data_IF_717295217410
#
_entry.id   IF_717295217410
#
_cell.length_a   1.000
_cell.length_b   1.000
_cell.length_c   1.000
_cell.angle_alpha   90.00
_cell.angle_beta   90.00
_cell.angle_gamma   90.00
#
_symmetry.space_group_name_H-M   'P 1'
#
loop_
_entity.id
_entity.type
_entity.pdbx_description
1 polymer ?
#
# COMPACT_ATOMS: atom_id res chain seq x y z
N UNK A 1 16.28 58.74 -90.97
CA UNK A 1 16.56 58.43 -92.75
C UNK A 1 15.69 59.26 -93.61
N UNK A 2 15.33 59.75 -94.52
CA UNK A 2 16.16 59.86 -95.67
C UNK A 2 15.21 58.95 -97.32
N UNK A 3 14.88 59.79 -97.68
CA UNK A 3 13.99 59.61 -99.16
C UNK A 3 12.67 58.88 -98.73
N UNK A 4 11.93 58.71 -99.77
CA UNK A 4 11.52 59.53 -101.51
C UNK A 4 10.14 59.69 -101.70
N UNK A 5 9.31 59.84 -102.69
CA UNK A 5 9.46 61.10 -103.33
C UNK A 5 8.68 62.59 -102.78
N UNK A 6 8.24 63.19 -103.63
CA UNK A 6 8.26 64.05 -105.32
C UNK A 6 7.09 62.96 -105.94
N UNK A 7 6.48 63.51 -106.99
CA UNK A 7 5.49 63.26 -107.61
C UNK A 7 4.15 63.38 -106.80
N UNK A 8 2.97 64.40 -107.54
CA UNK A 8 2.60 64.81 -108.75
C UNK A 8 2.68 66.47 -109.49
N UNK A 9 3.54 66.76 -109.96
CA UNK A 9 3.09 68.62 -110.57
C UNK A 9 3.31 68.78 -111.57
N UNK A 10 2.15 68.11 -113.07
CA UNK A 10 1.50 68.65 -114.46
C UNK A 10 0.57 68.99 -114.49
N UNK A 11 0.16 69.38 -114.75
CA UNK A 11 -1.29 70.25 -115.69
C UNK A 11 -1.42 71.12 -115.94
N UNK A 12 -0.96 71.93 -116.89
CA UNK A 12 -1.62 73.47 -117.83
C UNK A 12 -2.24 74.37 -117.36
N UNK A 13 -1.62 75.22 -117.13
CA UNK A 13 -0.29 76.26 -117.93
C UNK A 13 -0.80 76.60 -119.26
N UNK A 14 -1.97 76.78 -119.51
CA UNK A 14 -2.16 77.37 -120.95
C UNK A 14 -3.57 78.19 -120.69
N UNK A 15 -4.07 78.88 -121.85
CA UNK A 15 -5.28 79.80 -121.56
C UNK A 15 -5.09 80.84 -120.69
N UNK A 16 -4.12 82.02 -120.95
CA UNK A 16 -4.10 83.03 -121.13
C UNK A 16 -5.12 83.47 -122.06
N UNK A 17 -6.45 84.81 -121.57
CA UNK A 17 -7.03 85.77 -122.69
C UNK A 17 -8.31 84.72 -123.21
N UNK A 18 -9.46 84.70 -122.69
CA UNK A 18 -10.30 85.57 -122.82
C UNK A 18 -11.60 85.93 -122.02
N UNK A 19 -12.16 87.15 -121.77
CA UNK A 19 -13.45 87.39 -121.22
C UNK A 19 -13.95 87.02 -119.77
N UNK A 20 -13.79 87.85 -119.01
CA UNK A 20 -15.11 88.16 -117.88
C UNK A 20 -15.54 86.73 -117.11
N UNK A 21 -15.75 87.09 -116.10
CA UNK A 21 -16.06 86.54 -114.48
C UNK A 21 -15.72 85.25 -114.17
N UNK A 22 -15.46 84.85 -112.79
CA UNK A 22 -16.50 85.27 -111.88
C UNK A 22 -15.72 85.30 -110.41
N UNK A 23 -16.13 86.07 -109.54
CA UNK A 23 -15.76 86.16 -107.67
C UNK A 23 -15.84 85.13 -107.56
N UNK A 24 -16.47 84.49 -107.19
CA UNK A 24 -17.59 83.60 -106.30
C UNK A 24 -16.97 82.04 -105.78
N UNK A 25 -16.30 81.80 -106.77
CA UNK A 25 -15.08 80.60 -106.77
C UNK A 25 -14.42 80.32 -105.74
N UNK A 26 -13.53 81.82 -104.92
CA UNK A 26 -12.88 81.66 -104.09
C UNK A 26 -13.41 82.05 -102.47
N UNK A 27 -14.67 81.93 -102.19
CA UNK A 27 -15.04 81.96 -100.79
C UNK A 27 -15.93 80.72 -101.15
N UNK A 28 -16.24 80.02 -102.18
CA UNK A 28 -16.11 78.39 -102.21
C UNK A 28 -14.90 77.66 -101.88
N UNK A 29 -14.10 78.10 -102.47
CA UNK A 29 -12.72 77.11 -101.96
C UNK A 29 -12.52 77.24 -100.63
N UNK A 30 -12.31 78.71 -99.87
CA UNK A 30 -12.07 78.99 -98.48
C UNK A 30 -12.89 78.32 -97.50
N UNK A 31 -14.08 78.22 -98.09
CA UNK A 31 -15.12 77.13 -96.93
C UNK A 31 -14.80 76.02 -96.77
N UNK A 32 -14.61 75.16 -98.48
CA UNK A 32 -14.03 74.24 -98.51
C UNK A 32 -12.91 73.47 -97.49
N UNK A 33 -11.66 74.67 -97.77
CA UNK A 33 -10.50 74.45 -96.98
C UNK A 33 -10.75 74.60 -95.54
N UNK A 34 -11.63 75.37 -94.77
CA UNK A 34 -12.18 75.29 -93.32
C UNK A 34 -12.85 74.24 -93.12
N UNK A 35 -13.88 73.58 -94.26
CA UNK A 35 -14.93 72.36 -93.41
C UNK A 35 -13.77 71.24 -93.68
N UNK A 36 -12.68 71.23 -94.67
CA UNK A 36 -11.75 70.28 -94.69
C UNK A 36 -10.45 70.39 -93.47
N UNK A 37 -10.54 71.23 -92.87
CA UNK A 37 -9.67 71.78 -91.51
C UNK A 37 -10.25 70.92 -90.36
N UNK A 38 -11.50 71.64 -90.15
CA UNK A 38 -12.84 71.32 -89.38
C UNK A 38 -12.65 69.83 -89.30
N UNK A 39 -12.92 69.04 -90.31
CA UNK A 39 -12.96 67.65 -90.20
C UNK A 39 -12.28 67.21 -89.88
N UNK A 40 -10.43 67.59 -89.92
CA UNK A 40 -9.59 66.43 -89.84
C UNK A 40 -9.41 67.16 -88.28
N UNK A 41 -9.65 68.17 -87.88
CA UNK A 41 -9.81 68.42 -86.67
C UNK A 41 -10.86 67.16 -85.80
N UNK A 42 -12.09 67.01 -86.34
CA UNK A 42 -13.16 65.88 -85.46
C UNK A 42 -12.60 65.02 -85.86
N UNK A 43 -11.95 64.50 -86.93
CA UNK A 43 -11.54 63.04 -86.90
C UNK A 43 -10.06 63.13 -85.97
N UNK A 44 -9.53 63.97 -85.83
CA UNK A 44 -8.11 63.75 -84.78
C UNK A 44 -8.96 63.80 -83.35
N UNK A 45 -9.63 64.49 -82.94
CA UNK A 45 -10.45 63.91 -82.02
C UNK A 45 -10.89 62.90 -81.40
N UNK A 46 -11.92 62.54 -82.63
CA UNK A 46 -12.29 61.15 -83.12
C UNK A 46 -11.69 60.21 -82.35
N UNK A 47 -10.42 60.15 -83.13
CA UNK A 47 -9.27 58.91 -82.81
C UNK A 47 -8.17 59.11 -81.65
N UNK A 48 -8.65 60.55 -81.05
CA UNK A 48 -8.11 60.90 -79.26
C UNK A 48 -9.11 60.12 -78.59
N UNK A 49 -10.11 60.42 -79.14
CA UNK A 49 -11.70 59.72 -77.96
C UNK A 49 -11.62 58.22 -78.04
N UNK A 50 -11.20 57.47 -79.23
CA UNK A 50 -11.17 56.23 -79.69
C UNK A 50 -10.17 55.87 -78.82
N UNK A 51 -8.75 56.26 -79.04
CA UNK A 51 -7.40 55.99 -78.44
C UNK A 51 -7.57 56.13 -76.85
N UNK A 52 -7.86 57.18 -76.01
CA UNK A 52 -8.75 57.07 -75.03
C UNK A 52 -9.46 56.14 -73.96
N UNK A 53 -11.02 55.70 -74.70
CA UNK A 53 -11.65 54.61 -74.45
C UNK A 53 -11.20 53.66 -74.59
N UNK A 54 -10.24 53.07 -75.58
CA UNK A 54 -9.27 51.50 -75.39
C UNK A 54 -8.62 51.32 -74.81
N UNK A 55 -8.11 52.54 -74.60
CA UNK A 55 -7.21 52.72 -72.99
C UNK A 55 -7.76 52.81 -71.49
N UNK A 56 -9.15 53.10 -71.66
CA UNK A 56 -10.07 53.08 -70.39
C UNK A 56 -10.37 51.71 -70.08
N UNK A 57 -10.67 51.17 -71.18
CA UNK A 57 -11.18 49.55 -71.11
C UNK A 57 -9.89 48.62 -70.88
N UNK A 58 -8.91 49.07 -71.44
CA UNK A 58 -7.63 48.21 -71.11
C UNK A 58 -7.25 48.67 -69.44
N UNK A 59 -7.47 49.66 -68.71
CA UNK A 59 -6.87 49.88 -67.19
C UNK A 59 -7.66 49.36 -66.63
N UNK A 60 -9.51 49.45 -67.03
CA UNK A 60 -10.52 48.41 -66.34
C UNK A 60 -10.13 46.89 -66.39
N UNK A 61 -9.97 46.78 -67.28
CA UNK A 61 -9.12 45.15 -67.74
C UNK A 61 -8.15 44.89 -66.30
N UNK A 62 -7.32 45.72 -66.44
CA UNK A 62 -5.74 45.32 -65.55
C UNK A 62 -6.75 45.89 -63.60
N UNK A 63 -7.33 46.86 -63.86
CA UNK A 63 -8.34 46.95 -62.44
C UNK A 63 -9.07 45.87 -61.98
N UNK A 64 -10.00 45.05 -62.83
CA UNK A 64 -10.40 43.59 -62.50
C UNK A 64 -9.42 42.70 -62.45
N UNK A 65 -7.92 42.51 -63.52
CA UNK A 65 -7.67 41.45 -63.19
C UNK A 65 -6.56 41.48 -61.36
N UNK A 66 -6.22 42.74 -61.53
CA UNK A 66 -5.34 42.74 -60.55
C UNK A 66 -6.06 42.70 -58.93
N UNK A 67 -7.49 43.12 -59.46
CA UNK A 67 -9.11 42.63 -58.15
C UNK A 67 -9.10 41.11 -57.70
N UNK A 68 -9.08 40.52 -59.16
CA UNK A 68 -8.94 39.29 -59.18
C UNK A 68 -8.27 38.19 -58.18
N UNK A 69 -7.00 38.84 -58.69
CA UNK A 69 -5.96 38.22 -57.79
C UNK A 69 -5.33 38.61 -56.59
N UNK A 70 -6.02 39.92 -56.04
CA UNK A 70 -5.69 40.39 -54.68
C UNK A 70 -6.74 39.23 -54.11
N UNK A 71 -7.86 39.00 -54.61
CA UNK A 71 -9.69 37.92 -54.04
C UNK A 71 -8.84 36.64 -53.99
N UNK A 72 -7.82 36.02 -54.74
CA UNK A 72 -6.79 34.86 -54.44
C UNK A 72 -5.87 34.90 -53.45
N UNK A 73 -4.88 35.85 -53.49
CA UNK A 73 -3.89 35.77 -52.32
C UNK A 73 -4.60 36.08 -51.37
N UNK A 74 -5.68 36.89 -50.98
CA UNK A 74 -6.33 36.91 -49.58
C UNK A 74 -7.22 35.66 -49.48
N UNK A 75 -7.71 34.50 -50.48
CA UNK A 75 -7.99 33.08 -50.07
C UNK A 75 -6.84 32.22 -50.05
N UNK A 76 -5.46 32.29 -50.48
CA UNK A 76 -4.49 31.88 -50.24
C UNK A 76 -4.12 31.98 -48.92
N UNK A 77 -3.75 33.33 -48.42
CA UNK A 77 -3.45 33.68 -47.09
C UNK A 77 -4.71 33.11 -45.96
N UNK A 78 -5.97 33.39 -45.93
CA UNK A 78 -6.94 32.41 -45.06
C UNK A 78 -6.45 31.08 -45.00
N UNK A 79 -6.75 30.27 -46.18
CA UNK A 79 -6.41 28.72 -46.59
C UNK A 79 -5.04 28.96 -45.47
N UNK A 80 -3.64 30.05 -45.41
CA UNK A 80 -2.36 29.05 -45.21
C UNK A 80 -2.58 29.66 -43.33
N UNK A 81 -3.21 30.45 -43.39
CA UNK A 81 -3.46 30.58 -41.66
C UNK A 81 -4.20 29.28 -40.83
N UNK A 82 -5.11 28.81 -42.14
CA UNK A 82 -6.39 28.24 -41.04
C UNK A 82 -5.28 26.26 -41.17
N UNK A 83 -4.52 26.16 -42.17
CA UNK A 83 -3.40 24.97 -42.14
C UNK A 83 -2.49 25.39 -40.88
N UNK A 84 -2.13 26.70 -40.76
CA UNK A 84 -1.47 26.28 -39.96
C UNK A 84 -1.86 26.47 -38.26
N UNK A 85 -3.17 26.77 -38.45
CA UNK A 85 -3.95 26.66 -36.82
C UNK A 85 -4.04 25.36 -36.45
N UNK A 86 -4.52 24.43 -37.83
CA UNK A 86 -4.67 23.24 -37.69
C UNK A 86 -3.27 22.68 -37.19
N UNK A 87 -1.90 22.89 -38.30
CA UNK A 87 -1.09 22.49 -37.72
C UNK A 87 -0.91 22.18 -36.40
N UNK A 88 -0.93 23.58 -35.38
CA UNK A 88 -0.79 23.98 -34.30
C UNK A 88 -1.12 23.23 -33.23
N UNK A 89 -2.65 22.45 -33.53
CA UNK A 89 -3.99 22.10 -32.76
C UNK A 89 -3.24 20.48 -32.81
N UNK A 90 -2.82 20.14 -33.42
CA UNK A 90 -2.26 19.03 -34.13
C UNK A 90 -1.07 18.41 -32.90
N UNK A 91 -0.35 19.31 -33.45
CA UNK A 91 0.83 19.47 -32.29
C UNK A 91 1.18 19.81 -31.39
N UNK A 92 -0.27 20.32 -30.36
CA UNK A 92 -0.36 20.34 -29.23
C UNK A 92 -1.12 19.14 -29.13
N UNK A 93 -1.93 17.99 -29.33
CA UNK A 93 -2.82 17.33 -29.64
C UNK A 93 -1.37 16.14 -29.05
N UNK A 94 -0.63 15.85 -30.43
CA UNK A 94 0.41 15.23 -30.27
C UNK A 94 1.59 15.46 -29.01
N UNK A 95 1.30 16.39 -28.32
CA UNK A 95 2.74 16.21 -27.69
C UNK A 95 1.72 16.04 -25.75
N UNK A 96 0.44 16.73 -25.88
CA UNK A 96 -0.35 16.30 -24.61
C UNK A 96 -0.56 14.74 -24.77
N UNK A 97 -0.53 14.31 -25.90
CA UNK A 97 -1.17 12.61 -25.74
C UNK A 97 0.85 11.96 -25.61
N UNK A 98 1.27 12.34 -25.83
CA UNK A 98 3.16 12.54 -25.50
C UNK A 98 3.17 11.79 -23.94
N UNK A 99 2.87 13.42 -23.51
CA UNK A 99 3.06 13.07 -21.99
C UNK A 99 1.91 12.91 -21.09
N UNK A 100 0.67 12.46 -22.14
CA UNK A 100 0.03 11.73 -20.73
C UNK A 100 0.29 10.08 -20.94
N UNK A 101 0.77 9.23 -21.88
CA UNK A 101 1.57 7.87 -21.99
C UNK A 101 2.51 8.20 -21.16
N UNK A 102 3.53 9.04 -20.69
CA UNK A 102 5.09 9.72 -19.63
C UNK A 102 4.13 9.44 -18.57
N UNK A 103 3.29 10.13 -18.14
CA UNK A 103 2.51 10.09 -16.84
C UNK A 103 1.53 8.55 -16.33
N UNK A 104 1.44 8.15 -17.18
CA UNK A 104 0.64 6.34 -16.89
C UNK A 104 1.82 6.13 -17.17
N UNK A 105 3.10 6.00 -17.90
CA UNK A 105 4.44 4.95 -17.04
C UNK A 105 4.86 5.22 -15.74
N UNK A 106 5.08 6.09 -15.57
CA UNK A 106 5.72 6.68 -14.05
C UNK A 106 4.01 6.27 -13.06
N UNK A 107 2.85 6.81 -13.11
CA UNK A 107 1.83 6.45 -12.68
C UNK A 107 2.12 4.44 -12.29
N UNK A 108 2.24 3.90 -13.17
CA UNK A 108 2.58 2.23 -13.16
C UNK A 108 3.92 1.64 -12.64
N UNK A 109 4.95 2.97 -12.73
CA UNK A 109 6.43 2.68 -12.41
C UNK A 109 6.09 2.74 -10.62
N UNK A 110 5.54 3.92 -10.56
CA UNK A 110 5.48 4.88 -8.66
C UNK A 110 4.22 3.45 -7.86
N UNK A 111 3.13 2.71 -8.74
CA UNK A 111 2.05 1.77 -8.23
C UNK A 111 3.22 0.69 -7.72
N UNK A 112 4.42 0.07 -8.67
CA UNK A 112 5.27 -1.14 -8.57
C UNK A 112 5.83 -0.81 -6.98
N UNK A 113 6.59 0.11 -7.34
CA UNK A 113 7.32 0.67 -6.30
C UNK A 113 6.97 0.52 -5.11
N UNK A 114 5.57 1.23 -4.43
CA UNK A 114 4.82 0.82 -3.67
C UNK A 114 4.35 -0.19 -3.06
N UNK A 115 3.94 -0.96 -4.53
CA UNK A 115 3.53 -2.31 -3.75
C UNK A 115 5.05 -3.28 -2.99
N UNK A 116 6.36 -3.32 -3.63
CA UNK A 116 7.86 -3.61 -3.56
C UNK A 116 7.77 -3.22 -2.10
N UNK A 117 8.10 -2.39 -1.81
CA UNK A 117 7.95 -1.32 -0.54
C UNK A 117 7.33 -2.51 0.54
N UNK A 118 6.04 -2.16 0.33
CA UNK A 118 5.10 -2.84 1.33
C UNK A 118 5.37 -4.26 1.51
N UNK A 119 5.76 -5.07 0.28
CA UNK A 119 6.21 -6.33 0.28
C UNK A 119 7.90 -6.58 1.37
N UNK A 120 8.71 -5.80 1.19
CA UNK A 120 9.53 -5.61 1.98
C UNK A 120 9.36 -5.61 3.59
N UNK A 121 8.09 -4.65 3.54
CA UNK A 121 8.30 -4.35 4.97
C UNK A 121 7.17 -5.07 5.85
N UNK A 122 6.47 -5.55 5.24
CA UNK A 122 5.74 -7.07 5.66
C UNK A 122 6.49 -8.26 6.02
N UNK A 123 7.46 -8.44 4.87
CA UNK A 123 8.71 -9.57 5.14
C UNK A 123 9.45 -9.09 6.77
N UNK A 124 10.04 -8.27 6.79
CA UNK A 124 10.75 -7.31 7.88
C UNK A 124 9.77 -7.55 8.98
N UNK A 125 8.46 -7.31 9.09
CA UNK A 125 7.88 -7.50 10.55
C UNK A 125 7.74 -8.69 10.77
N UNK A 126 7.23 -9.68 9.66
CA UNK A 126 6.98 -11.11 9.72
C UNK A 126 8.24 -11.99 10.30
N UNK A 127 9.55 -11.06 9.92
CA UNK A 127 11.00 -12.27 10.92
C UNK A 127 10.98 -11.75 11.67
N UNK A 128 10.77 -10.02 12.37
CA UNK A 128 10.93 -9.62 13.39
C UNK A 128 10.03 -10.54 14.29
N UNK A 129 8.92 -10.40 14.31
CA UNK A 129 7.83 -11.74 15.21
C UNK A 129 8.20 -13.01 15.08
N UNK A 130 8.53 -13.29 13.94
CA UNK A 130 8.95 -14.85 14.08
C UNK A 130 10.42 -14.86 15.21
N UNK A 131 11.19 -13.82 15.24
CA UNK A 131 12.20 -13.63 16.11
C UNK A 131 11.82 -14.04 17.18
N UNK A 132 11.40 -12.46 17.67
CA UNK A 132 10.54 -12.45 18.85
C UNK A 132 10.41 -13.67 19.72
N UNK A 133 9.30 -14.81 18.72
CA UNK A 133 8.71 -16.02 19.12
C UNK A 133 9.27 -17.08 19.59
N UNK A 134 11.09 -16.74 18.99
CA UNK A 134 12.01 -17.87 18.87
C UNK A 134 12.64 -17.69 20.35
N UNK A 135 12.67 -16.49 20.62
CA UNK A 135 13.44 -15.80 21.27
C UNK A 135 12.99 -16.48 22.71
N UNK A 136 11.82 -16.02 23.07
CA UNK A 136 10.86 -16.64 24.27
C UNK A 136 10.65 -17.87 24.09
N UNK A 137 11.22 -18.62 23.50
CA UNK A 137 11.31 -20.44 23.55
C UNK A 137 12.75 -20.71 24.38
N UNK A 138 13.63 -20.03 23.71
CA UNK A 138 14.77 -20.64 23.61
C UNK A 138 15.36 -20.44 25.07
N UNK A 139 14.66 -19.48 25.73
CA UNK A 139 14.94 -18.52 27.10
C UNK A 139 14.37 -20.32 28.25
N UNK A 140 13.98 -21.11 27.59
CA UNK A 140 13.04 -21.81 28.54
C UNK A 140 13.73 -23.35 27.65
N UNK A 141 14.48 -23.54 26.85
CA UNK A 141 14.86 -25.04 26.19
C UNK A 141 15.22 -25.67 27.39
N UNK A 142 16.46 -25.42 28.00
CA UNK A 142 16.98 -26.37 29.04
C UNK A 142 15.61 -26.72 30.38
N UNK A 143 14.58 -26.26 30.53
CA UNK A 143 13.93 -26.24 31.29
C UNK A 143 13.16 -27.60 30.34
N UNK A 144 12.34 -27.25 29.45
CA UNK A 144 12.02 -28.33 28.43
C UNK A 144 12.61 -29.28 28.29
N UNK A 145 13.85 -29.63 28.04
CA UNK A 145 14.55 -30.28 28.15
C UNK A 145 14.52 -31.75 29.10
N UNK A 146 14.87 -31.16 30.52
CA UNK A 146 14.48 -31.42 31.69
C UNK A 146 13.45 -32.49 31.97
N UNK A 147 11.93 -31.73 31.32
CA UNK A 147 10.80 -32.46 31.49
C UNK A 147 10.55 -33.91 30.60
N UNK A 148 11.16 -33.44 29.16
CA UNK A 148 11.06 -34.57 28.44
C UNK A 148 12.28 -35.54 28.19
N UNK A 149 12.74 -35.84 29.49
CA UNK A 149 14.27 -36.74 29.70
C UNK A 149 13.17 -38.02 30.50
N UNK A 150 13.00 -38.54 30.09
CA UNK A 150 12.08 -40.18 30.40
C UNK A 150 13.18 -40.28 31.51
N UNK A 151 14.43 -40.42 31.61
CA UNK A 151 15.38 -40.96 32.45
C UNK A 151 15.50 -39.96 33.77
N UNK A 152 15.21 -38.63 34.21
CA UNK A 152 15.49 -37.47 34.66
C UNK A 152 15.74 -38.52 35.92
N UNK A 153 16.81 -38.24 36.81
CA UNK A 153 16.44 -38.53 38.34
C UNK A 153 15.54 -37.99 39.11
N UNK A 154 14.75 -38.41 39.22
CA UNK A 154 13.49 -38.11 40.18
C UNK A 154 14.07 -38.63 42.08
N UNK A 155 14.15 -37.98 42.92
CA UNK A 155 14.62 -38.49 44.14
C UNK A 155 13.13 -39.39 44.73
N UNK A 156 13.84 -40.44 45.83
CA UNK A 156 12.33 -41.18 46.27
C UNK A 156 12.18 -40.86 47.33
N UNK A 157 12.11 -39.65 47.87
CA UNK A 157 11.15 -38.71 48.53
C UNK A 157 10.28 -37.86 47.75
N UNK A 158 10.44 -37.70 46.63
CA UNK A 158 9.57 -37.16 45.46
C UNK A 158 10.33 -35.45 46.00
N UNK A 159 11.73 -35.26 46.63
CA UNK A 159 11.83 -34.07 47.13
C UNK A 159 10.63 -33.22 48.47
N UNK A 160 11.16 -34.48 49.35
CA UNK A 160 10.56 -34.39 50.17
C UNK A 160 9.03 -33.97 50.57
N UNK A 161 8.10 -34.25 49.31
CA UNK A 161 6.75 -34.31 48.90
C UNK A 161 6.14 -36.01 49.32
N UNK A 162 6.85 -36.78 49.41
CA UNK A 162 6.68 -38.32 50.22
C UNK A 162 6.88 -38.78 51.33
N UNK A 163 6.35 -39.34 51.85
CA UNK A 163 7.24 -39.90 52.98
C UNK A 163 6.45 -41.35 53.12
N UNK A 164 7.35 -42.61 52.43
CA UNK A 164 6.69 -43.99 52.37
C UNK A 164 6.71 -44.14 53.58
N UNK A 165 7.22 -44.07 54.71
CA UNK A 165 6.90 -44.84 56.28
C UNK A 165 5.62 -44.01 56.90
N UNK A 166 5.32 -42.39 57.35
CA UNK A 166 4.47 -41.89 57.98
C UNK A 166 3.48 -41.63 57.04
N UNK A 167 3.37 -41.77 55.54
CA UNK A 167 2.57 -40.87 54.73
C UNK A 167 2.08 -39.39 55.23
N UNK A 168 2.88 -38.82 56.44
CA UNK A 168 2.43 -37.50 56.58
C UNK A 168 2.87 -36.47 55.51
N UNK A 169 3.40 -36.44 53.93
CA UNK A 169 3.92 -35.71 53.43
C UNK A 169 2.98 -35.10 51.73
N UNK A 170 2.79 -34.28 51.58
CA UNK A 170 1.53 -33.53 50.54
C UNK A 170 1.40 -34.77 49.71
N UNK A 171 2.06 -35.18 48.69
CA UNK A 171 2.02 -36.71 47.95
C UNK A 171 1.28 -37.38 48.44
N UNK A 172 1.45 -37.84 49.73
CA UNK A 172 0.55 -38.86 50.06
C UNK A 172 -0.80 -39.27 50.43
N UNK A 173 -1.28 -37.51 50.42
CA UNK A 173 -2.89 -37.51 51.19
C UNK A 173 -3.24 -36.06 50.15
N UNK A 174 -2.88 -35.24 49.96
CA UNK A 174 -3.46 -34.38 48.55
C UNK A 174 -3.37 -35.17 47.15
N UNK A 175 -4.79 -35.76 47.04
CA UNK A 175 -5.17 -35.35 46.24
C UNK A 175 -6.04 -34.67 45.05
N UNK A 176 -5.84 -34.26 44.22
CA UNK A 176 -6.52 -33.55 42.96
C UNK A 176 -7.08 -33.62 42.13
N UNK A 177 -8.42 -33.09 41.70
CA UNK A 177 -9.74 -33.85 40.88
C UNK A 177 -8.75 -33.67 39.67
N UNK A 178 -8.79 -34.72 38.59
CA UNK A 178 -8.22 -35.09 37.08
C UNK A 178 -10.13 -35.02 36.64
N UNK A 179 -10.43 -33.90 35.89
CA UNK A 179 -11.21 -33.47 34.98
C UNK A 179 -12.13 -34.25 34.49
N UNK A 180 -11.66 -35.02 34.13
CA UNK A 180 -12.59 -36.11 33.31
C UNK A 180 -12.81 -37.84 34.82
N UNK A 181 -12.46 -37.33 35.66
CA UNK A 181 -12.77 -38.66 36.81
C UNK A 181 -13.38 -38.58 37.72
N UNK A 182 -14.35 -38.95 37.90
CA UNK A 182 -15.34 -39.27 39.08
C UNK A 182 -15.15 -40.08 40.13
N UNK A 183 -14.72 -39.52 41.23
CA UNK A 183 -14.33 -40.51 42.71
C UNK A 183 -13.15 -41.45 42.10
N UNK A 184 -12.38 -41.06 41.36
CA UNK A 184 -11.12 -41.30 41.47
C UNK A 184 -9.91 -40.13 42.61
N UNK A 185 -9.55 -40.39 43.61
CA UNK A 185 -8.61 -39.24 44.32
C UNK A 185 -7.08 -39.71 44.19
N UNK A 186 -6.66 -39.52 42.84
CA UNK A 186 -5.33 -39.51 42.65
C UNK A 186 -4.24 -39.50 43.87
N UNK A 187 -3.12 -39.97 44.02
CA UNK A 187 -2.32 -40.17 44.49
C UNK A 187 -1.14 -39.95 44.13
N UNK A 188 -0.32 -38.89 44.72
CA UNK A 188 1.00 -38.28 43.95
C UNK A 188 1.59 -38.73 44.08
N UNK A 189 2.20 -40.06 45.00
CA UNK A 189 2.86 -40.43 45.52
C UNK A 189 3.36 -41.58 44.75
N UNK A 190 2.46 -42.22 44.39
CA UNK A 190 2.91 -43.55 42.58
C UNK A 190 3.61 -43.37 41.20
N UNK A 191 4.15 -44.14 41.57
CA UNK A 191 5.01 -43.81 40.23
C UNK A 191 4.25 -43.73 38.82
N UNK A 192 3.44 -44.12 38.75
CA UNK A 192 2.40 -43.58 37.51
C UNK A 192 1.97 -41.97 37.34
N UNK A 193 2.14 -41.80 38.54
CA UNK A 193 1.77 -40.13 38.40
C UNK A 193 2.61 -39.11 38.58
N UNK A 194 4.10 -39.61 38.22
CA UNK A 194 5.57 -38.65 37.94
C UNK A 194 5.04 -38.05 36.77
N UNK A 195 4.38 -38.22 35.57
CA UNK A 195 3.88 -37.15 34.89
C UNK A 195 3.59 -35.65 35.63
N UNK A 196 2.28 -35.94 36.55
CA UNK A 196 1.73 -34.95 37.29
C UNK A 196 3.15 -34.29 38.12
N UNK A 197 3.76 -35.19 39.21
CA UNK A 197 4.94 -34.63 39.97
C UNK A 197 5.85 -33.63 39.11
N UNK A 198 6.08 -33.91 37.97
CA UNK A 198 7.19 -33.35 36.49
C UNK A 198 6.19 -32.06 36.39
N UNK A 199 5.01 -31.99 36.59
CA UNK A 199 4.56 -30.67 36.30
C UNK A 199 4.95 -29.89 37.34
N UNK A 200 4.51 -30.02 38.47
CA UNK A 200 5.07 -29.85 40.19
C UNK A 200 6.25 -28.33 39.74
N UNK A 201 7.44 -29.71 39.25
CA UNK A 201 8.52 -29.65 39.19
C UNK A 201 9.12 -28.36 38.20
N UNK A 202 8.16 -28.58 37.14
CA UNK A 202 8.44 -27.55 35.99
C UNK A 202 8.45 -26.27 36.34
N UNK A 203 7.33 -25.84 36.83
CA UNK A 203 6.47 -24.46 37.85
C UNK A 203 7.88 -23.76 38.55
N UNK A 204 8.41 -24.82 39.31
CA UNK A 204 9.37 -24.45 40.43
C UNK A 204 10.95 -24.40 39.51
N UNK A 205 11.40 -24.69 37.98
CA UNK A 205 12.07 -24.44 37.42
C UNK A 205 12.89 -25.63 37.74
N UNK A 206 12.44 -26.75 38.62
CA UNK A 206 13.65 -27.83 39.08
C UNK A 206 14.15 -27.73 40.02
N UNK A 207 13.87 -26.57 40.70
CA UNK A 207 14.77 -26.00 42.17
C UNK A 207 14.04 -26.40 43.45
N UNK A 208 14.78 -27.65 43.79
CA UNK A 208 14.99 -28.42 44.78
C UNK A 208 14.50 -27.69 45.89
N UNK A 209 15.04 -26.45 46.47
CA UNK A 209 14.69 -25.52 47.60
C UNK A 209 12.79 -25.11 47.35
N UNK A 210 12.55 -24.62 46.53
CA UNK A 210 11.43 -23.89 46.02
C UNK A 210 10.39 -25.23 46.15
N UNK A 211 10.47 -26.48 45.88
CA UNK A 211 9.62 -27.65 45.68
C UNK A 211 9.68 -27.69 47.08
N UNK A 212 10.57 -28.12 47.44
CA UNK A 212 10.73 -28.50 49.30
C UNK A 212 9.76 -27.62 49.86
N UNK A 213 10.00 -25.99 50.08
CA UNK A 213 9.14 -25.26 50.69
C UNK A 213 7.28 -25.03 50.28
N UNK A 214 7.29 -25.26 49.09
CA UNK A 214 6.09 -25.46 48.56
C UNK A 214 5.55 -27.38 49.26
N UNK A 215 6.15 -27.97 49.60
CA UNK A 215 5.56 -29.20 50.08
C UNK A 215 5.37 -29.13 51.77
N UNK A 216 6.41 -27.96 52.70
CA UNK A 216 6.40 -27.66 54.15
C UNK A 216 5.04 -27.33 53.73
N UNK A 217 4.65 -26.04 53.06
CA UNK A 217 3.68 -25.17 52.95
C UNK A 217 2.55 -25.76 52.89
N UNK A 218 2.51 -26.80 52.22
CA UNK A 218 1.34 -27.64 51.53
C UNK A 218 0.99 -28.85 52.92
N UNK A 219 1.82 -28.95 53.58
CA UNK A 219 1.63 -29.93 54.58
C UNK A 219 1.33 -28.98 56.05
N UNK A 220 1.90 -28.10 56.23
CA UNK A 220 1.24 -27.01 57.11
C UNK A 220 0.32 -26.67 56.89
N UNK A 221 -0.47 -26.13 56.19
CA UNK A 221 -2.11 -26.30 55.52
C UNK A 221 -3.05 -27.16 55.37
N UNK A 222 -2.44 -28.49 55.54
CA UNK A 222 -2.82 -29.61 56.38
C UNK A 222 -2.91 -29.54 57.64
N UNK A 223 -2.16 -29.36 58.30
CA UNK A 223 -2.33 -29.50 60.00
C UNK A 223 -3.17 -28.43 59.98
N UNK A 224 -4.01 -27.56 59.58
CA UNK A 224 -4.44 -26.28 60.38
C UNK A 224 -5.48 -26.63 59.68
N UNK A 225 -6.14 -27.46 59.23
CA UNK A 225 -7.65 -28.07 58.80
C UNK A 225 -7.19 -27.71 57.28
N UNK A 226 -6.73 -27.05 56.59
CA UNK A 226 -7.01 -25.99 55.02
C UNK A 226 -6.57 -27.01 53.95
N UNK A 227 -6.97 -28.26 54.35
CA UNK A 227 -6.14 -29.83 53.56
C UNK A 227 -7.11 -29.33 51.93
N UNK A 228 -8.17 -28.94 51.57
CA UNK A 228 -9.33 -28.67 50.27
C UNK A 228 -8.40 -27.33 49.66
N UNK A 229 -7.59 -26.30 50.42
CA UNK A 229 -7.13 -25.08 50.17
C UNK A 229 -5.60 -25.68 49.44
N UNK A 230 -5.19 -26.64 50.26
CA UNK A 230 -3.91 -27.48 49.89
C UNK A 230 -3.83 -28.18 48.80
N UNK A 231 -5.46 -28.95 48.05
CA UNK A 231 -5.68 -29.42 46.96
C UNK A 231 -6.09 -28.42 45.66
N UNK A 232 -6.71 -27.64 46.49
CA UNK A 232 -6.86 -26.52 44.68
C UNK A 232 -4.81 -25.99 44.90
N UNK A 233 -4.44 -25.31 45.97
CA UNK A 233 -3.19 -24.92 44.86
C UNK A 233 -2.20 -26.22 44.17
N UNK A 234 -2.74 -27.02 44.69
CA UNK A 234 -1.57 -27.99 43.83
C UNK A 234 -2.29 -28.70 42.65
N UNK A 235 -3.72 -28.48 42.58
CA UNK A 235 -4.35 -28.83 41.51
C UNK A 235 -4.21 -27.45 40.28
N UNK A 236 -4.03 -26.48 41.02
CA UNK A 236 -4.14 -25.03 40.56
C UNK A 236 -2.21 -25.49 39.77
N UNK A 237 -1.41 -25.21 40.52
CA UNK A 237 -0.20 -25.35 39.71
C UNK A 237 0.22 -26.44 38.79
N UNK A 238 -0.69 -28.10 39.00
CA UNK A 238 -0.83 -29.09 37.92
C UNK A 238 -1.29 -28.18 36.52
N UNK A 239 -2.66 -27.97 36.69
CA UNK A 239 -3.21 -27.10 35.55
C UNK A 239 -2.51 -25.94 34.96
N UNK A 240 -1.69 -25.03 36.15
CA UNK A 240 -1.00 -24.01 35.34
C UNK A 240 0.27 -24.58 34.19
N UNK A 241 0.64 -25.54 35.13
CA UNK A 241 1.87 -25.95 34.35
C UNK A 241 1.30 -27.14 32.76
N UNK A 242 0.31 -27.39 33.08
CA UNK A 242 -0.12 -28.11 31.70
C UNK A 242 -0.60 -27.25 30.29
N UNK A 243 -1.07 -25.93 30.90
CA UNK A 243 -2.24 -25.21 29.63
C UNK A 243 -0.94 -24.23 29.59
N UNK A 244 -0.04 -23.93 30.25
CA UNK A 244 1.58 -23.32 29.87
C UNK A 244 2.76 -23.35 29.04
N UNK A 245 3.02 -24.53 30.14
CA UNK A 245 4.74 -24.75 29.50
C UNK A 245 4.22 -26.12 28.70
N UNK A 246 3.40 -27.10 28.66
CA UNK A 246 2.62 -28.20 28.34
C UNK A 246 2.29 -28.29 26.76
N UNK A 247 1.14 -27.49 27.05
CA UNK A 247 0.52 -26.59 25.88
C UNK A 247 1.05 -26.18 24.73
N UNK A 248 1.19 -24.88 25.60
CA UNK A 248 1.65 -23.51 24.95
C UNK A 248 2.99 -23.67 24.37
N UNK A 249 3.69 -23.36 25.22
CA UNK A 249 5.17 -23.58 25.31
C UNK A 249 6.24 -24.72 23.82
N UNK A 250 5.32 -26.12 24.41
CA UNK A 250 5.91 -27.14 23.21
C UNK A 250 4.78 -26.89 21.97
N UNK A 251 3.76 -26.87 22.25
CA UNK A 251 3.01 -26.40 20.48
C UNK A 251 4.37 -25.57 20.01
N UNK A 252 4.35 -24.47 21.01
CA UNK A 252 5.19 -23.00 20.03
C UNK A 252 6.81 -24.08 19.96
N UNK A 253 7.06 -24.53 20.48
CA UNK A 253 8.45 -24.83 20.39
C UNK A 253 8.80 -26.31 19.41
N UNK A 254 7.97 -27.06 19.11
CA UNK A 254 7.67 -28.22 18.03
C UNK A 254 7.35 -27.43 16.87
N UNK A 255 6.71 -26.17 16.67
CA UNK A 255 6.08 -25.59 15.35
C UNK A 255 6.98 -24.24 15.00
N UNK A 256 7.93 -24.45 15.91
CA UNK A 256 8.59 -22.90 15.41
C UNK A 256 9.53 -22.91 13.86
N UNK A 257 9.92 -24.00 13.54
CA UNK A 257 10.12 -24.33 12.26
C UNK A 257 9.26 -23.76 11.07
N UNK A 258 8.03 -23.89 11.40
CA UNK A 258 6.75 -23.45 10.36
C UNK A 258 6.06 -23.01 10.37
N UNK A 259 7.01 -21.53 11.92
CA UNK A 259 6.50 -19.84 11.76
C UNK A 259 6.28 -19.26 10.49
N UNK A 260 7.12 -19.35 9.41
CA UNK A 260 7.08 -18.70 8.25
C UNK A 260 5.77 -19.39 7.17
N UNK A 261 4.95 -20.37 7.54
CA UNK A 261 4.15 -20.58 6.85
C UNK A 261 2.47 -19.17 7.06
N UNK A 262 2.15 -18.94 8.51
CA UNK A 262 1.33 -18.22 8.76
C UNK A 262 1.88 -16.60 8.43
N UNK A 263 0.42 -16.42 8.00
CA UNK A 263 0.46 -14.68 7.58
C UNK A 263 0.94 -13.65 8.93
N UNK A 264 0.72 -12.62 8.10
CA UNK A 264 0.86 -11.35 9.03
C UNK A 264 0.60 -11.34 10.56
N UNK A 265 -0.99 -11.20 10.14
CA UNK A 265 -2.28 -11.13 10.71
C UNK A 265 -2.23 -12.41 11.86
N UNK A 266 -2.01 -13.17 11.41
CA UNK A 266 -1.51 -15.01 12.22
C UNK A 266 -0.58 -14.61 13.16
N UNK A 267 0.53 -14.36 12.68
CA UNK A 267 1.48 -14.28 13.39
C UNK A 267 1.75 -13.04 14.22
N UNK A 268 0.71 -11.75 14.26
CA UNK A 268 0.65 -10.84 15.07
C UNK A 268 -0.88 -11.14 16.80
N UNK A 269 -1.37 -11.89 15.73
CA UNK A 269 -2.58 -12.40 16.56
C UNK A 269 -1.49 -13.46 17.33
N UNK A 270 -0.75 -14.38 17.15
CA UNK A 270 -0.01 -15.45 17.86
C UNK A 270 0.86 -14.37 18.78
N UNK A 271 1.53 -13.24 18.35
CA UNK A 271 2.64 -12.76 19.47
C UNK A 271 1.36 -12.13 20.83
N UNK A 272 0.58 -11.50 20.37
CA UNK A 272 -0.28 -10.99 21.50
C UNK A 272 -1.15 -11.96 22.33
N UNK A 273 -1.13 -13.21 21.69
CA UNK A 273 -2.28 -14.16 23.00
C UNK A 273 -0.34 -14.62 23.68
N UNK A 274 0.47 -14.98 23.02
CA UNK A 274 2.25 -15.56 24.07
C UNK A 274 2.09 -14.69 24.64
N UNK A 275 1.89 -12.88 24.65
CA UNK A 275 2.19 -11.71 25.82
C UNK A 275 1.48 -11.96 26.72
N UNK A 276 0.34 -12.05 25.98
CA UNK A 276 -1.11 -12.85 27.19
C UNK A 276 -0.50 -13.65 28.38
N UNK A 277 -0.07 -15.04 27.57
CA UNK A 277 -0.01 -15.79 28.32
C UNK A 277 1.77 -16.11 29.40
N UNK A 278 2.41 -15.61 28.56
CA UNK A 278 3.70 -14.89 29.49
C UNK A 278 2.86 -14.06 30.80
N UNK A 279 2.62 -13.06 30.47
CA UNK A 279 1.55 -12.15 31.56
C UNK A 279 0.92 -13.23 32.62
N UNK A 280 0.28 -13.65 32.03
CA UNK A 280 -0.53 -14.67 33.25
C UNK A 280 0.21 -16.21 33.72
N UNK A 281 1.81 -16.35 33.46
CA UNK A 281 2.61 -16.87 34.12
C UNK A 281 3.44 -16.16 35.35
N UNK A 282 3.59 -14.91 34.37
CA UNK A 282 4.04 -13.53 35.98
C UNK A 282 3.11 -13.25 36.81
N UNK A 283 1.62 -13.69 36.52
CA UNK A 283 0.98 -13.28 37.47
C UNK A 283 0.68 -14.67 38.65
N UNK A 284 0.67 -15.83 37.68
CA UNK A 284 0.54 -17.04 38.79
C UNK A 284 2.17 -17.26 39.82
N UNK A 285 3.14 -16.66 38.93
CA UNK A 285 4.39 -16.47 40.09
C UNK A 285 4.22 -15.89 40.85
N UNK A 286 3.67 -14.76 40.81
CA UNK A 286 3.66 -13.82 41.61
C UNK A 286 2.53 -13.79 42.89
N UNK A 287 1.44 -14.81 42.73
CA UNK A 287 0.26 -15.19 43.68
C UNK A 287 0.76 -16.36 44.16
N UNK A 288 1.65 -17.63 44.08
CA UNK A 288 2.41 -18.14 44.79
C UNK A 288 3.52 -17.90 45.68
N UNK A 289 4.70 -16.91 45.40
CA UNK A 289 5.44 -15.91 45.96
C UNK A 289 5.00 -15.20 47.34
N UNK A 290 3.60 -14.65 47.06
CA UNK A 290 3.05 -14.55 47.89
C UNK A 290 2.42 -15.45 49.61
N UNK A 291 1.57 -16.41 48.54
CA UNK A 291 1.86 -17.19 49.20
C UNK A 291 2.81 -17.71 50.30
N UNK A 292 4.22 -18.21 50.09
CA UNK A 292 5.12 -18.61 50.76
C UNK A 292 5.51 -17.59 51.09
N UNK A 293 5.70 -16.04 51.08
CA UNK A 293 6.21 -14.77 51.78
C UNK A 293 4.87 -14.72 52.85
N UNK A 294 3.40 -15.05 53.09
CA UNK A 294 2.78 -14.87 54.28
C UNK A 294 3.01 -16.12 55.23
N UNK A 295 3.34 -17.15 54.46
CA UNK A 295 3.18 -18.17 55.28
C UNK A 295 4.80 -18.15 56.31
N UNK A 296 5.87 -17.53 56.31
CA UNK A 296 7.06 -16.98 56.46
C UNK A 296 7.25 -15.73 57.58
N UNK A 297 5.81 -14.90 57.08
CA UNK A 297 5.63 -13.24 57.59
C UNK A 297 4.73 -13.00 58.75
N UNK A 298 3.28 -13.81 58.16
CA UNK A 298 2.58 -13.62 58.85
C UNK A 298 2.18 -13.98 59.96
N UNK A 299 0.92 -13.82 61.33
CA UNK A 299 0.67 -14.18 61.93
C UNK A 299 -0.26 -15.20 61.21
N UNK A 300 -0.36 -16.58 62.15
CA UNK A 300 -1.42 -17.66 61.35
C UNK A 300 -2.53 -17.53 60.91
N UNK A 301 -3.65 -16.12 61.80
CA UNK A 301 -4.60 -16.18 61.44
C UNK A 301 -4.60 -15.24 59.97
N UNK A 302 -4.01 -14.21 60.09
CA UNK A 302 -3.93 -13.73 58.53
C UNK A 302 -3.17 -14.40 57.73
N UNK A 303 -2.42 -15.10 57.41
CA UNK A 303 -1.98 -16.29 56.37
C UNK A 303 -3.61 -17.15 56.06
N UNK A 304 -4.17 -17.39 57.18
CA UNK A 304 -5.58 -18.38 56.95
C UNK A 304 -6.10 -17.60 56.00
N UNK A 305 -6.44 -15.88 56.41
CA UNK A 305 -7.44 -15.27 55.22
C UNK A 305 -6.35 -14.88 53.84
N UNK A 306 -5.24 -14.92 53.78
CA UNK A 306 -4.48 -14.54 52.74
C UNK A 306 -4.23 -15.72 51.84
N UNK A 307 -4.18 -16.70 52.18
CA UNK A 307 -3.69 -18.10 51.58
C UNK A 307 -4.77 -18.52 50.58
N UNK A 308 -6.00 -18.17 51.11
CA UNK A 308 -7.63 -18.75 50.86
C UNK A 308 -7.73 -17.25 49.55
N UNK A 309 -7.61 -16.36 49.41
CA UNK A 309 -7.58 -15.68 48.89
C UNK A 309 -6.75 -15.25 47.75
N UNK A 310 -5.63 -15.24 47.84
CA UNK A 310 -4.37 -16.22 47.12
C UNK A 310 -4.92 -16.82 46.09
N UNK A 311 -5.08 -18.68 46.49
CA UNK A 311 -5.27 -19.86 46.02
C UNK A 311 -6.58 -19.41 44.71
N UNK A 312 -7.81 -18.54 45.13
CA UNK A 312 -8.68 -18.25 44.53
C UNK A 312 -8.29 -17.77 43.02
N UNK A 313 -6.85 -16.67 43.52
CA UNK A 313 -6.77 -15.91 42.17
C UNK A 313 -5.60 -17.15 41.12
N UNK A 314 -5.36 -18.01 41.96
CA UNK A 314 -4.81 -18.74 41.41
C UNK A 314 -5.52 -19.71 39.96
N UNK A 315 -6.55 -20.46 40.83
CA UNK A 315 -7.33 -20.88 39.93
C UNK A 315 -8.12 -20.18 38.81
N UNK A 316 -8.21 -19.09 39.29
CA UNK A 316 -8.92 -17.45 38.26
C UNK A 316 -8.34 -17.69 36.78
N UNK A 317 -6.81 -17.03 37.25
CA UNK A 317 -5.38 -17.43 36.53
C UNK A 317 -5.47 -18.40 35.48
N UNK A 318 -5.67 -19.72 35.95
CA UNK A 318 -5.95 -21.05 34.98
C UNK A 318 -6.89 -20.69 34.42
N UNK A 319 -8.47 -20.78 34.39
CA UNK A 319 -9.46 -20.23 33.61
C UNK A 319 -8.93 -19.27 32.61
N UNK A 320 -8.50 -17.94 32.68
CA UNK A 320 -8.16 -17.28 31.48
C UNK A 320 -7.13 -17.84 30.43
N UNK A 321 -6.02 -18.50 31.24
CA UNK A 321 -5.04 -19.01 30.84
C UNK A 321 -5.27 -20.50 29.84
N UNK A 322 -6.52 -21.21 30.19
CA UNK A 322 -6.96 -22.12 29.23
C UNK A 322 -7.72 -21.49 28.14
N UNK A 323 -8.14 -20.39 28.37
CA UNK A 323 -8.95 -19.61 26.46
C UNK A 323 -8.03 -19.15 26.21
N UNK A 324 -7.16 -18.74 26.69
CA UNK A 324 -6.29 -17.87 25.63
C UNK A 324 -5.24 -19.37 25.35
N UNK A 325 -4.50 -20.28 25.99
CA UNK A 325 -3.93 -21.61 25.46
C UNK A 325 -4.72 -22.18 24.17
N UNK A 326 -6.15 -22.53 24.19
CA UNK A 326 -7.04 -22.46 23.29
C UNK A 326 -7.12 -22.07 22.05
N UNK A 327 -7.24 -20.66 22.24
CA UNK A 327 -6.72 -19.59 20.53
C UNK A 327 -5.61 -19.69 20.20
N UNK A 328 -4.93 -20.15 20.77
CA UNK A 328 -3.04 -19.85 20.86
C UNK A 328 -2.68 -21.68 19.67
N UNK A 329 -3.53 -22.40 20.22
CA UNK A 329 -2.80 -23.62 19.87
C UNK A 329 -4.20 -23.72 18.53
N UNK A 330 -5.31 -23.11 18.39
CA UNK A 330 -6.04 -23.28 16.97
C UNK A 330 -5.48 -22.35 16.09
N UNK A 331 -4.36 -21.35 16.03
CA UNK A 331 -3.55 -20.52 15.09
C UNK A 331 -2.23 -21.47 14.60
N UNK A 332 -1.43 -22.45 15.52
CA UNK A 332 -0.79 -22.97 15.54
C UNK A 332 -0.95 -24.58 15.16
N UNK A 333 -2.55 -25.01 14.78
CA UNK A 333 -2.74 -26.19 14.49
C UNK A 333 -2.76 -25.92 12.84
N UNK A 334 -2.58 -24.57 12.54
CA UNK A 334 -2.59 -24.95 11.02
C UNK A 334 -1.23 -24.53 10.17
N UNK A 335 -0.17 -25.28 10.59
CA UNK A 335 0.98 -25.13 10.56
C UNK A 335 1.63 -26.58 11.10
#
# INVERSE_FOLDING_TARGET
MRHKLSIISTLISVITLTCKMNLKNIEELEQAIKIIKDAKQIALKAQEIKANTELDIQIKTIEAEAELEAQKIAKEEEATEENIKQALVNLRQIKLNDINQEIEHIRLTIKQQQEETTREENLIIKQNIINQLKLKILDKQTLLNIYRDINWPEPDDHFKMTDKITNDRPFNYISYNKEDAVDKSISLADDHNSNNRRKIYLLFRYNRQNIQECGDILHSLKNIDYKSIAQNILGAIIDHSKYYYEIAIFTLYDKQANLNLLNIEQLSTLQKIFGDLEKQNQDFEGYLNKIHFDYHKNELQNFKISVVTHTLQLLYINVILRNLVQRFKTILDEI
#
